data_IF_198967086351
#
_entry.id   IF_198967086351
#
_cell.length_a   1.000
_cell.length_b   1.000
_cell.length_c   1.000
_cell.angle_alpha   90.00
_cell.angle_beta   90.00
_cell.angle_gamma   90.00
#
_symmetry.space_group_name_H-M   'P 1'
#
loop_
_entity.id
_entity.type
_entity.pdbx_description
1 polymer ?
#
# COMPACT_ATOMS: atom_id res chain seq x y z
N UNK A 1 4.00 24.41 -3.36
CA UNK A 1 4.18 24.32 -1.69
C UNK A 1 4.59 22.64 -2.06
N UNK A 2 5.72 22.16 -1.26
CA UNK A 2 6.20 20.56 -1.31
C UNK A 2 5.32 19.68 0.24
N UNK A 3 5.07 18.78 -0.54
CA UNK A 3 4.90 17.49 0.59
C UNK A 3 6.04 17.32 1.29
N UNK A 4 5.99 17.46 2.77
CA UNK A 4 6.79 17.52 3.73
C UNK A 4 6.27 16.19 4.51
N UNK A 5 6.63 15.16 4.81
CA UNK A 5 6.50 14.22 5.40
C UNK A 5 7.39 13.49 6.72
N UNK A 6 6.71 14.18 7.69
CA UNK A 6 8.10 13.41 9.03
C UNK A 6 8.41 11.57 8.76
N UNK A 7 9.19 11.30 9.66
CA UNK A 7 9.30 9.97 9.79
C UNK A 7 8.40 9.17 10.63
N UNK A 8 7.70 10.15 11.08
CA UNK A 8 7.06 9.48 12.09
C UNK A 8 5.16 9.32 11.31
N UNK A 9 5.16 10.39 10.64
CA UNK A 9 4.22 10.32 9.62
C UNK A 9 4.12 9.00 8.74
N UNK A 10 5.07 8.93 8.25
CA UNK A 10 5.90 7.97 6.96
C UNK A 10 5.59 6.66 7.70
N UNK A 11 6.03 6.23 8.87
CA UNK A 11 6.11 4.88 9.80
C UNK A 11 4.10 4.88 9.91
N UNK A 12 3.32 5.73 10.46
CA UNK A 12 2.09 5.57 10.68
C UNK A 12 1.46 5.42 9.61
N UNK A 13 1.66 5.41 8.08
CA UNK A 13 1.19 5.38 6.89
C UNK A 13 1.11 3.83 6.55
N UNK A 14 2.32 3.24 6.94
CA UNK A 14 2.94 2.03 6.58
C UNK A 14 2.45 0.92 7.74
N UNK A 15 2.19 1.53 8.91
CA UNK A 15 1.61 0.59 10.22
C UNK A 15 -0.25 0.70 9.78
N UNK A 16 -0.76 1.99 9.04
CA UNK A 16 -1.95 2.00 8.72
C UNK A 16 -2.56 0.83 7.39
N UNK A 17 -2.06 0.82 6.73
CA UNK A 17 -1.55 0.18 5.24
C UNK A 17 -2.00 -1.39 5.71
N UNK A 18 -0.46 -1.91 6.64
CA UNK A 18 -0.13 -3.11 7.18
C UNK A 18 -1.91 -3.66 8.26
N UNK A 19 -2.29 -3.18 8.60
CA UNK A 19 -3.57 -3.04 9.24
C UNK A 19 -4.73 -3.26 8.81
N UNK A 20 -4.87 -2.76 7.58
CA UNK A 20 -6.20 -2.85 6.54
C UNK A 20 -5.96 -4.16 5.85
N UNK A 21 -4.31 -4.73 5.45
CA UNK A 21 -4.59 -5.87 5.10
C UNK A 21 -4.70 -6.84 6.19
N UNK A 22 -4.37 -7.22 7.29
CA UNK A 22 -4.39 -7.76 8.60
C UNK A 22 -5.88 -7.95 8.70
N UNK A 23 -6.76 -6.98 8.21
CA UNK A 23 -8.06 -7.06 8.67
C UNK A 23 -8.47 -7.82 7.78
N UNK A 24 -8.50 -8.30 6.18
CA UNK A 24 -8.92 -8.33 5.23
C UNK A 24 -8.47 -10.09 5.15
N UNK A 25 -7.13 -9.94 5.10
CA UNK A 25 -6.30 -11.60 5.18
C UNK A 25 -5.70 -12.40 6.40
N UNK A 26 -6.28 -11.69 7.37
CA UNK A 26 -6.04 -12.58 8.62
C UNK A 26 -4.48 -12.33 9.16
N UNK A 27 -3.33 -11.39 7.60
CA UNK A 27 -1.59 -11.35 7.80
C UNK A 27 -2.13 -10.09 7.47
N UNK A 28 -0.50 -9.35 8.33
CA UNK A 28 -0.25 -8.25 7.92
C UNK A 28 0.63 -8.53 6.65
N UNK A 29 1.98 -7.57 6.82
CA UNK A 29 3.52 -7.97 6.48
C UNK A 29 4.65 -8.25 7.15
N UNK A 30 5.47 -8.93 7.10
CA UNK A 30 6.85 -9.10 7.68
C UNK A 30 7.47 -7.68 7.75
N UNK A 31 7.26 -7.07 6.28
CA UNK A 31 7.70 -5.42 6.88
C UNK A 31 7.28 -4.59 6.19
N UNK A 32 7.29 -3.58 6.67
CA UNK A 32 6.45 -2.24 5.55
C UNK A 32 7.44 -1.14 6.09
N UNK A 33 8.07 -0.44 5.01
CA UNK A 33 8.45 1.00 4.68
C UNK A 33 7.75 2.00 4.19
N UNK A 34 7.77 3.54 4.02
CA UNK A 34 7.20 4.23 3.72
C UNK A 34 7.92 5.14 3.50
N UNK A 35 7.96 5.88 2.22
CA UNK A 35 8.86 6.99 2.04
C UNK A 35 8.49 7.48 0.73
N UNK A 36 8.94 8.97 0.90
CA UNK A 36 8.13 9.88 -0.35
C UNK A 36 9.29 10.50 -1.42
N UNK A 37 8.80 10.92 -2.59
CA UNK A 37 9.41 11.62 -2.88
C UNK A 37 8.69 12.85 -3.45
N UNK A 38 8.88 14.05 -3.27
CA UNK A 38 7.90 15.01 -3.32
C UNK A 38 6.47 14.79 -3.23
N UNK A 39 6.09 15.00 -4.02
CA UNK A 39 4.36 14.20 -3.69
C UNK A 39 3.85 13.04 -4.05
N UNK A 40 4.68 11.87 -4.55
CA UNK A 40 4.70 10.92 -4.50
C UNK A 40 5.15 9.97 -3.28
N UNK A 41 3.96 9.54 -2.67
CA UNK A 41 4.02 8.50 -1.49
C UNK A 41 4.47 7.05 -1.54
N UNK A 42 5.15 6.68 -1.19
CA UNK A 42 5.60 4.87 -1.76
C UNK A 42 5.85 4.00 -0.75
N UNK A 43 4.70 3.11 -0.56
CA UNK A 43 4.48 2.10 0.62
C UNK A 43 5.33 0.73 -0.03
N UNK A 44 5.94 0.14 0.32
CA UNK A 44 6.70 -0.95 0.31
C UNK A 44 6.79 -2.23 1.48
N UNK A 45 5.73 -3.08 0.78
CA UNK A 45 5.32 -4.18 2.06
C UNK A 45 5.97 -5.77 1.55
N UNK A 46 6.53 -6.25 2.41
CA UNK A 46 7.14 -7.26 1.97
C UNK A 46 6.52 -8.63 3.03
N UNK A 47 6.49 -9.56 2.26
CA UNK A 47 6.10 -10.86 2.80
C UNK A 47 4.46 -11.05 3.31
N UNK A 48 3.69 -10.02 2.27
CA UNK A 48 2.22 -10.11 2.29
C UNK A 48 1.50 -11.64 2.59
N UNK A 49 2.23 -12.21 1.76
CA UNK A 49 1.09 -13.49 0.84
C UNK A 49 0.97 -14.52 2.40
N UNK A 50 -0.21 -15.07 2.29
CA UNK A 50 -0.46 -16.22 2.85
C UNK A 50 -0.02 -17.55 2.44
N UNK A 51 0.03 -18.56 3.02
CA UNK A 51 0.89 -19.72 2.92
C UNK A 51 0.18 -20.63 1.75
N UNK A 52 -1.19 -20.36 1.17
CA UNK A 52 -1.90 -20.78 0.09
C UNK A 52 -1.31 -19.99 -1.32
N UNK A 53 -1.39 -18.87 -0.63
CA UNK A 53 -0.48 -17.91 -2.27
C UNK A 53 0.63 -18.14 -2.23
N UNK A 54 1.74 -17.95 -1.47
CA UNK A 54 3.02 -18.89 -2.02
C UNK A 54 3.23 -19.62 -2.48
N UNK A 55 2.05 -20.90 -2.25
CA UNK A 55 2.03 -22.40 -2.92
C UNK A 55 1.52 -22.12 -4.55
N UNK A 56 0.48 -21.23 -4.66
CA UNK A 56 0.51 -21.29 -6.04
C UNK A 56 0.92 -20.21 -7.05
N UNK A 57 1.71 -19.59 -6.26
CA UNK A 57 3.16 -18.95 -6.66
C UNK A 57 4.32 -20.08 -7.44
N UNK A 58 4.24 -21.23 -6.19
CA UNK A 58 5.48 -22.36 -6.79
C UNK A 58 4.46 -22.87 -7.72
N UNK A 59 3.66 -23.12 -8.07
CA UNK A 59 2.90 -23.93 -9.14
C UNK A 59 2.27 -23.21 -10.35
N UNK A 60 3.01 -22.16 -10.63
CA UNK A 60 3.17 -21.12 -11.81
C UNK A 60 1.42 -20.49 -12.21
N UNK A 61 1.06 -20.18 -10.69
CA UNK A 61 -0.75 -19.94 -10.38
C UNK A 61 -0.53 -18.46 -9.97
N UNK A 62 0.38 -17.63 -10.87
CA UNK A 62 0.73 -16.37 -9.93
C UNK A 62 -0.56 -15.20 -10.24
N UNK A 63 -0.95 -15.04 -11.43
CA UNK A 63 -2.05 -14.88 -11.72
C UNK A 63 -3.50 -15.16 -10.91
N UNK A 64 -3.41 -16.23 -10.46
CA UNK A 64 -4.55 -16.37 -9.19
C UNK A 64 -4.29 -15.19 -8.21
N UNK A 65 -2.65 -14.94 -7.45
CA UNK A 65 -2.90 -13.85 -6.55
C UNK A 65 -2.75 -12.92 -6.94
N UNK A 66 -2.46 -12.68 -7.92
CA UNK A 66 -2.66 -11.86 -8.53
C UNK A 66 -3.70 -10.56 -8.95
N UNK A 67 -4.78 -11.56 -9.60
CA UNK A 67 -6.59 -11.43 -9.41
C UNK A 67 -7.31 -10.95 -8.00
N UNK A 68 -6.60 -12.10 -6.99
CA UNK A 68 -7.35 -11.42 -5.62
C UNK A 68 -7.03 -10.40 -5.29
N UNK A 69 -5.57 -10.24 -5.35
CA UNK A 69 -4.77 -9.01 -4.66
C UNK A 69 -5.41 -7.92 -4.97
N UNK A 70 -5.51 -7.36 -6.21
CA UNK A 70 -5.85 -6.64 -7.33
C UNK A 70 -7.39 -6.04 -6.74
N UNK A 71 -8.36 -7.48 -6.88
CA UNK A 71 -9.53 -7.60 -6.65
C UNK A 71 -9.88 -6.49 -5.12
N UNK A 72 -8.53 -7.11 -4.26
CA UNK A 72 -8.46 -6.53 -2.73
C UNK A 72 -8.69 -4.69 -2.77
N UNK A 73 -7.20 -4.59 -3.49
CA UNK A 73 -7.33 -3.22 -3.99
C UNK A 73 -8.01 -2.52 -4.33
N UNK A 74 -9.17 -2.80 -5.68
CA UNK A 74 -10.73 -2.11 -6.00
C UNK A 74 -11.40 -1.83 -4.84
N UNK A 75 -11.94 -2.91 -4.31
CA UNK A 75 -12.73 -2.67 -2.73
C UNK A 75 -12.19 -1.82 -1.70
N UNK A 76 -10.86 -1.78 -1.51
CA UNK A 76 -10.44 -1.02 -0.45
C UNK A 76 -10.05 0.20 -0.72
N UNK A 77 -10.16 0.36 -2.23
CA UNK A 77 -9.12 2.17 -2.32
C UNK A 77 -9.86 3.42 -1.89
N UNK A 78 -11.02 3.54 -1.92
CA UNK A 78 -11.45 4.79 -0.55
C UNK A 78 -11.21 5.19 0.32
N UNK A 79 -11.36 3.47 1.12
CA UNK A 79 -11.05 3.76 2.57
C UNK A 79 -9.47 3.63 2.60
N UNK A 80 -8.40 3.43 1.69
CA UNK A 80 -7.32 3.22 1.75
C UNK A 80 -6.91 4.62 1.66
N UNK A 81 -7.09 5.49 0.76
CA UNK A 81 -7.11 6.36 0.19
C UNK A 81 -7.16 7.82 1.68
N UNK A 82 -8.64 7.20 2.13
CA UNK A 82 -9.23 8.39 3.36
C UNK A 82 -8.23 8.12 4.25
N UNK A 83 -7.44 6.97 4.89
CA UNK A 83 -6.92 6.85 5.79
C UNK A 83 -5.20 7.34 5.44
N UNK A 84 -5.00 7.09 4.13
CA UNK A 84 -3.55 8.11 4.09
C UNK A 84 -3.67 9.78 4.29
N UNK A 85 -4.80 10.00 3.23
CA UNK A 85 -5.33 11.50 3.58
C UNK A 85 -5.51 12.08 5.18
N UNK A 86 -5.78 11.85 5.81
CA UNK A 86 -5.87 11.10 6.79
C UNK A 86 -4.70 11.69 8.03
N UNK A 87 -4.18 11.06 8.06
CA UNK A 87 -2.74 11.00 8.55
C UNK A 87 -2.11 12.07 7.96
N UNK A 88 -1.83 11.77 6.60
CA UNK A 88 -1.21 13.25 5.88
C UNK A 88 -1.37 14.57 6.02
N UNK A 89 -2.48 14.69 5.80
CA UNK A 89 -3.20 15.92 6.12
C UNK A 89 -2.79 16.35 4.62
N UNK A 90 -3.01 15.48 3.59
CA UNK A 90 -3.37 15.66 2.27
C UNK A 90 -3.96 14.93 1.23
N UNK A 91 -4.64 15.59 0.73
CA UNK A 91 -5.50 15.16 -0.23
C UNK A 91 -4.87 13.55 -1.43
N UNK A 92 -5.33 12.58 -1.23
CA UNK A 92 -4.84 11.73 -2.46
C UNK A 92 -5.47 12.32 -3.57
N UNK A 93 -4.98 12.14 -4.88
CA UNK A 93 -5.01 12.80 -6.08
C UNK A 93 -4.82 11.33 -6.65
N UNK A 94 -4.49 10.43 -6.37
CA UNK A 94 -4.38 9.05 -7.25
C UNK A 94 -4.00 8.01 -6.74
N UNK A 95 -4.07 6.63 -6.52
CA UNK A 95 -3.08 6.05 -6.45
C UNK A 95 -3.67 4.50 -7.03
N UNK A 96 -2.40 3.60 -6.84
CA UNK A 96 -2.18 2.57 -7.66
C UNK A 96 -1.44 1.32 -6.81
N UNK A 97 -1.42 0.07 -7.26
CA UNK A 97 -1.05 -1.26 -6.64
C UNK A 97 -0.65 -1.87 -7.27
N UNK A 98 0.98 -2.31 -6.61
CA UNK A 98 1.70 -2.66 -7.76
C UNK A 98 2.03 -4.47 -6.89
N UNK A 99 1.63 -5.76 -7.29
CA UNK A 99 1.50 -7.25 -7.08
C UNK A 99 3.17 -7.68 -7.38
N UNK A 100 4.22 -7.72 -6.59
CA UNK A 100 5.36 -8.48 -7.50
C UNK A 100 5.02 -9.98 -7.23
N UNK A 101 4.54 -10.68 -7.68
CA UNK A 101 4.41 -12.14 -7.15
C UNK A 101 5.25 -12.41 -6.63
N UNK A 102 6.59 -12.62 -7.67
CA UNK A 102 7.38 -13.96 -7.39
C UNK A 102 8.11 -13.19 -6.13
N UNK A 103 8.55 -11.88 -5.66
CA UNK A 103 9.35 -11.67 -4.77
C UNK A 103 8.68 -11.52 -3.24
N UNK A 104 7.42 -11.35 -3.45
CA UNK A 104 5.79 -11.74 -2.50
C UNK A 104 6.32 -9.86 -1.95
N UNK A 105 6.27 -8.69 -3.00
CA UNK A 105 6.27 -7.78 -2.72
C UNK A 105 5.25 -7.01 -3.04
N UNK A 106 4.23 -5.69 -2.31
CA UNK A 106 3.69 -5.12 -3.04
C UNK A 106 4.03 -3.90 -2.76
N UNK A 107 3.65 -3.12 -3.55
CA UNK A 107 3.82 -1.61 -3.78
C UNK A 107 2.94 -0.94 -3.64
N UNK A 108 2.53 0.48 -2.75
CA UNK A 108 1.22 1.49 -3.00
C UNK A 108 2.07 2.57 -3.09
N UNK A 109 1.07 2.77 -4.22
CA UNK A 109 1.75 4.20 -4.88
C UNK A 109 0.43 5.29 -4.62
N UNK A 110 0.96 6.85 -4.12
CA UNK A 110 -0.24 7.81 -3.72
C UNK A 110 0.34 9.25 -4.26
N UNK A 111 0.27 9.78 -5.36
CA UNK A 111 0.09 10.92 -5.64
C UNK A 111 -0.67 11.76 -4.51
N UNK A 112 -0.53 12.90 -3.96
CA UNK A 112 -0.64 13.93 -3.01
C UNK A 112 -0.66 14.99 -3.55
N UNK A 113 -1.69 16.01 -2.89
CA UNK A 113 -1.92 17.34 -3.14
C UNK A 113 -1.16 18.12 -2.59
N UNK A 114 -0.01 18.73 -3.31
CA UNK A 114 0.63 19.63 -2.50
C UNK A 114 -0.27 20.89 -1.34
N UNK A 115 -1.74 20.91 -1.46
CA UNK A 115 -2.46 21.51 -1.14
C UNK A 115 -2.10 23.19 -1.48
N UNK A 116 -2.93 24.31 -1.16
CA UNK A 116 -3.47 25.55 -1.34
C UNK A 116 -1.73 25.88 -1.65
N UNK A 117 -1.55 26.42 -2.74
CA UNK A 117 -0.46 27.44 -2.53
C UNK A 117 -0.84 28.95 -1.90
N UNK A 118 -0.01 28.94 -0.57
CA UNK A 118 0.13 30.50 0.05
C UNK A 118 0.73 30.61 1.04
#
# INVERSE_FOLDING_TARGET
>A
MAVELSGRTLAEVADAIVALLASSFGRGAEEAKAFQNDDLLVVVMRGTFMEFEQELVKRGREDAVRDVRLAWQGEMADEVMGRVASLTGHEVLDYHSQVLTRANVTIELFLLDPGPKG
#
